data_IF_419856651334
#
_entry.id   IF_419856651334
#
_cell.length_a   1.000
_cell.length_b   1.000
_cell.length_c   1.000
_cell.angle_alpha   90.00
_cell.angle_beta   90.00
_cell.angle_gamma   90.00
#
_symmetry.space_group_name_H-M   'P 1'
#
loop_
_entity.id
_entity.type
_entity.pdbx_description
1 polymer ?
#
# COMPACT_ATOMS: atom_id res chain seq x y z
N UNK A 1 -29.22 2.25 5.88
CA UNK A 1 -27.78 2.91 5.88
C UNK A 1 -27.93 4.40 5.34
N UNK A 2 -27.29 5.28 6.27
CA UNK A 2 -27.38 6.86 5.88
C UNK A 2 -26.34 7.04 5.19
N UNK A 3 -26.27 7.56 3.90
CA UNK A 3 -25.16 7.31 2.66
C UNK A 3 -24.24 7.95 3.61
N UNK A 4 -22.83 7.56 4.03
CA UNK A 4 -21.67 8.66 4.44
C UNK A 4 -21.36 9.89 3.45
N UNK A 5 -20.67 10.87 3.92
CA UNK A 5 -20.38 11.59 2.86
C UNK A 5 -19.60 10.87 2.33
N UNK A 6 -19.34 11.06 0.73
CA UNK A 6 -18.95 11.00 -0.06
C UNK A 6 -17.43 11.98 -0.76
N UNK A 7 -17.15 13.32 0.40
CA UNK A 7 -16.62 13.72 0.11
C UNK A 7 -15.23 13.27 0.98
N UNK A 8 -14.68 13.25 -0.17
CA UNK A 8 -12.85 13.04 0.50
C UNK A 8 -12.05 14.35 0.53
N UNK A 9 -11.09 14.08 1.94
CA UNK A 9 -10.08 15.37 2.02
C UNK A 9 -8.73 14.44 2.68
N UNK A 10 -7.70 15.45 2.22
CA UNK A 10 -6.30 15.33 2.97
C UNK A 10 -6.37 16.19 3.77
N UNK A 11 -5.66 15.95 5.23
CA UNK A 11 -5.33 16.80 6.05
C UNK A 11 -3.57 17.22 6.35
N UNK A 12 -3.31 17.91 6.46
CA UNK A 12 -1.59 17.62 7.08
C UNK A 12 -1.60 17.20 8.35
N UNK A 13 -0.12 17.22 8.56
CA UNK A 13 -0.10 17.00 9.97
C UNK A 13 -0.33 17.25 11.13
N UNK A 14 -0.69 18.81 10.77
CA UNK A 14 -1.08 20.02 11.72
C UNK A 14 -2.66 19.97 11.52
N UNK A 15 -3.15 19.22 10.66
CA UNK A 15 -4.60 18.97 10.88
C UNK A 15 -5.63 19.88 9.46
N UNK A 16 -4.48 20.81 9.20
CA UNK A 16 -5.53 21.33 7.66
C UNK A 16 -5.63 20.91 6.54
N UNK A 17 -6.70 21.03 5.95
CA UNK A 17 -6.82 20.21 4.75
C UNK A 17 -6.36 21.26 3.68
N UNK A 18 -5.64 19.83 2.65
CA UNK A 18 -5.31 20.37 1.81
C UNK A 18 -6.30 21.03 0.62
N UNK A 19 -6.10 21.40 -0.44
CA UNK A 19 -6.90 22.17 -1.61
C UNK A 19 -6.32 20.65 -2.77
N UNK A 20 -7.10 20.11 -2.76
CA UNK A 20 -6.73 18.45 -3.78
C UNK A 20 -8.05 18.62 -4.71
N UNK A 21 -8.09 17.71 -5.60
CA UNK A 21 -9.13 17.66 -6.32
C UNK A 21 -9.85 16.24 -5.82
N UNK A 22 -10.99 16.04 -5.73
CA UNK A 22 -11.22 14.89 -5.47
C UNK A 22 -11.16 13.33 -6.20
N UNK A 23 -11.07 13.16 -7.60
CA UNK A 23 -10.34 12.66 -8.20
C UNK A 23 -8.52 12.23 -7.83
N UNK A 24 -7.77 13.16 -7.21
CA UNK A 24 -6.62 13.56 -7.41
C UNK A 24 -6.48 12.88 -5.49
N UNK A 25 -7.61 12.68 -4.91
CA UNK A 25 -7.24 12.00 -3.86
C UNK A 25 -7.04 10.53 -3.64
N UNK A 26 -5.43 9.70 -3.34
CA UNK A 26 -5.71 8.41 -3.41
C UNK A 26 -6.63 8.07 -2.82
N UNK A 27 -7.23 6.86 -3.00
CA UNK A 27 -7.19 5.84 -1.89
C UNK A 27 -6.96 5.34 -0.55
N UNK A 28 -7.82 5.61 0.64
CA UNK A 28 -7.23 5.34 2.05
C UNK A 28 -6.94 4.05 2.25
N UNK A 29 -6.72 2.79 1.64
CA UNK A 29 -6.80 1.49 1.98
C UNK A 29 -5.68 0.84 1.51
N UNK A 30 -4.85 1.49 0.69
CA UNK A 30 -3.66 0.52 -0.21
C UNK A 30 -2.82 1.20 -0.03
N UNK A 31 -1.66 1.41 0.48
CA UNK A 31 -0.36 2.43 0.40
C UNK A 31 0.88 1.24 0.80
N UNK A 32 1.55 1.79 0.12
CA UNK A 32 3.50 0.61 0.18
C UNK A 32 4.37 2.00 -0.22
N UNK A 33 5.62 1.35 1.03
CA UNK A 33 6.68 1.79 0.73
C UNK A 33 7.37 1.02 -0.60
N UNK A 34 7.69 1.48 -1.97
CA UNK A 34 7.89 1.01 -3.02
C UNK A 34 9.27 1.07 -3.81
N UNK A 35 9.23 2.80 -3.60
CA UNK A 35 10.96 3.17 -4.08
C UNK A 35 11.69 3.45 -3.12
N UNK A 36 12.53 3.84 -3.17
CA UNK A 36 13.62 4.65 -2.08
C UNK A 36 13.37 5.87 -1.19
N UNK A 37 11.85 6.82 -1.31
CA UNK A 37 11.63 7.86 -0.52
C UNK A 37 10.93 7.80 0.67
N UNK A 38 10.89 8.56 1.66
CA UNK A 38 9.92 8.56 2.60
C UNK A 38 8.79 8.79 2.14
N UNK A 39 7.96 8.87 1.25
CA UNK A 39 6.55 8.39 0.74
C UNK A 39 6.05 7.78 0.47
N UNK A 40 4.68 7.00 0.81
CA UNK A 40 4.35 5.98 0.31
C UNK A 40 3.76 6.17 -0.90
N UNK A 41 3.38 5.47 -1.90
CA UNK A 41 2.76 5.42 -3.31
C UNK A 41 1.62 4.63 -2.59
N UNK A 42 0.46 4.48 -3.91
CA UNK A 42 -0.72 4.40 -3.78
C UNK A 42 -0.61 3.31 -4.98
N UNK A 43 -1.94 2.64 -5.02
CA UNK A 43 -2.70 2.44 -6.04
C UNK A 43 -3.58 2.33 -6.44
N UNK A 44 -3.25 2.60 -8.36
CA UNK A 44 -4.53 2.60 -8.74
C UNK A 44 -4.52 0.86 -9.80
N UNK A 45 -6.15 1.06 -10.09
CA UNK A 45 -6.71 0.11 -10.69
C UNK A 45 -8.42 -0.25 -9.89
N UNK A 46 -8.59 -1.44 -11.40
CA UNK A 46 -10.05 -1.94 -10.45
C UNK A 46 -10.13 -2.80 -9.54
N UNK A 47 -8.75 -2.99 -8.47
CA UNK A 47 -9.15 -3.62 -7.13
C UNK A 47 -8.91 -2.78 -6.14
N UNK A 48 -9.33 -2.45 -5.44
CA UNK A 48 -9.85 -2.11 -4.47
C UNK A 48 -10.33 -3.07 -3.27
N UNK A 49 -10.63 -4.44 -3.70
CA UNK A 49 -11.52 -5.38 -3.25
C UNK A 49 -10.16 -6.08 -2.63
N UNK A 50 -10.40 -6.61 -1.28
CA UNK A 50 -9.56 -7.77 -0.31
C UNK A 50 -10.20 -8.65 -0.22
N UNK A 51 -9.31 -9.58 -0.16
CA UNK A 51 -9.76 -10.97 -0.11
C UNK A 51 -9.87 -12.03 -1.20
N UNK A 52 -8.98 -13.33 -1.15
CA UNK A 52 -9.33 -14.26 -2.05
C UNK A 52 -10.78 -15.05 -2.27
N UNK A 53 -11.22 -14.51 -3.38
CA UNK A 53 -12.81 -14.51 -3.38
C UNK A 53 -13.36 -13.77 -4.67
N UNK A 54 -12.81 -13.04 -5.51
CA UNK A 54 -13.13 -12.66 -6.72
C UNK A 54 -12.70 -13.46 -7.80
N UNK A 55 -13.21 -14.58 -8.46
CA UNK A 55 -13.11 -14.81 -9.55
C UNK A 55 -12.78 -14.62 -10.59
N UNK A 56 -12.39 -13.23 -11.07
CA UNK A 56 -12.13 -12.67 -12.14
C UNK A 56 -10.38 -12.43 -11.99
N UNK A 57 -9.63 -13.39 -12.52
CA UNK A 57 -8.24 -13.42 -12.30
C UNK A 57 -7.48 -12.66 -14.00
N UNK A 58 -8.58 -11.53 -13.73
CA UNK A 58 -7.86 -10.80 -15.04
C UNK A 58 -7.68 -8.84 -15.01
N UNK A 59 -7.97 -8.75 -13.45
CA UNK A 59 -7.55 -7.19 -13.35
C UNK A 59 -5.76 -6.77 -13.13
N UNK A 60 -5.82 -5.78 -13.40
CA UNK A 60 -4.43 -5.05 -13.26
C UNK A 60 -4.35 -4.03 -12.19
N UNK A 61 -3.45 -4.08 -12.10
CA UNK A 61 -3.20 -2.90 -11.01
C UNK A 61 -2.09 -1.81 -10.78
N UNK A 62 -2.13 -0.68 -11.10
CA UNK A 62 -0.51 0.05 -11.16
C UNK A 62 0.20 0.47 -9.69
N UNK A 63 0.96 1.03 -9.06
CA UNK A 63 1.80 1.55 -8.08
C UNK A 63 2.32 3.05 -8.37
N UNK A 64 1.68 4.06 -8.21
CA UNK A 64 1.75 5.34 -8.64
C UNK A 64 2.31 6.15 -7.28
N UNK A 65 3.58 7.05 -7.72
CA UNK A 65 3.66 8.59 -7.05
C UNK A 65 2.36 9.34 -7.10
N UNK A 66 2.16 9.50 -5.92
CA UNK A 66 0.69 10.50 -5.74
C UNK A 66 1.38 12.03 -6.54
N UNK A 67 0.27 12.24 -7.69
CA UNK A 67 0.74 13.19 -8.19
C UNK A 67 1.94 12.93 -9.31
N UNK A 68 2.38 11.69 -9.60
CA UNK A 68 3.74 11.79 -10.05
C UNK A 68 3.61 10.73 -11.21
N UNK A 69 4.72 10.17 -11.31
CA UNK A 69 4.52 8.62 -12.18
C UNK A 69 3.92 7.43 -11.77
N UNK A 70 3.92 7.09 -12.68
CA UNK A 70 3.89 5.40 -12.62
C UNK A 70 5.01 4.58 -12.59
N UNK A 71 5.11 3.96 -11.06
CA UNK A 71 6.50 2.87 -11.01
C UNK A 71 6.58 1.81 -11.47
N UNK A 72 5.47 1.23 -11.47
CA UNK A 72 5.01 -0.01 -11.61
C UNK A 72 3.75 -0.45 -12.19
N UNK A 73 3.64 -1.19 -13.42
CA UNK A 73 2.05 -1.38 -14.20
C UNK A 73 1.86 -2.97 -13.91
N UNK A 74 0.65 -3.22 -14.36
CA UNK A 74 0.46 -4.87 -14.48
C UNK A 74 0.76 -6.13 -13.65
N UNK A 75 0.33 -5.06 -11.99
CA UNK A 75 0.44 -6.36 -11.18
C UNK A 75 -0.98 -6.77 -11.12
N UNK A 76 -0.79 -8.08 -11.23
CA UNK A 76 -1.57 -9.14 -11.31
C UNK A 76 -2.39 -9.35 -10.04
N UNK A 77 -3.95 -9.84 -10.03
CA UNK A 77 -4.42 -10.96 -8.83
C UNK A 77 -5.00 -9.64 -7.81
N UNK A 78 -5.48 -10.30 -6.44
CA UNK A 78 -6.14 -9.94 -5.33
C UNK A 78 -4.94 -10.03 -4.45
N UNK A 79 -4.63 -8.59 -3.90
CA UNK A 79 -3.81 -8.38 -2.88
C UNK A 79 -4.30 -8.88 -1.90
N UNK A 80 -3.30 -9.36 -1.24
CA UNK A 80 -3.34 -10.83 0.36
C UNK A 80 -2.25 -10.09 1.21
N UNK A 81 -1.25 -9.69 0.38
CA UNK A 81 -0.10 -9.00 1.90
C UNK A 81 0.49 -7.63 1.30
N UNK A 82 0.73 -6.71 2.31
CA UNK A 82 1.61 -6.26 1.88
C UNK A 82 2.81 -5.37 3.46
N UNK A 83 4.03 -6.09 3.10
CA UNK A 83 4.88 -5.97 4.44
C UNK A 83 6.34 -5.85 3.87
N UNK A 84 7.42 -5.65 4.49
CA UNK A 84 8.53 -5.64 4.80
C UNK A 84 9.40 -7.55 4.67
N UNK A 85 9.44 -7.78 3.52
CA UNK A 85 9.43 -9.68 3.88
C UNK A 85 11.18 -9.74 3.68
N UNK A 86 11.25 -8.69 2.30
CA UNK A 86 12.98 -8.54 2.20
C UNK A 86 13.89 -7.99 3.27
N UNK A 87 13.37 -7.23 4.55
CA UNK A 87 14.08 -6.62 5.16
C UNK A 87 14.81 -5.74 4.87
N UNK A 88 14.82 -4.86 3.79
CA UNK A 88 14.91 -3.66 3.26
C UNK A 88 14.28 -2.38 3.31
N UNK A 89 13.02 -2.53 4.07
CA UNK A 89 12.13 -1.19 4.86
C UNK A 89 11.57 -1.10 3.84
N UNK A 90 11.63 -1.53 3.03
CA UNK A 90 10.55 -1.35 1.67
C UNK A 90 9.30 -2.90 1.45
N UNK A 91 8.09 -2.53 1.14
CA UNK A 91 7.03 -3.37 1.21
C UNK A 91 6.75 -3.85 -0.03
N UNK A 92 6.63 -5.84 -0.13
CA UNK A 92 6.72 -5.97 -0.85
C UNK A 92 5.15 -6.73 -1.21
N UNK A 93 4.55 -7.21 -2.29
CA UNK A 93 3.11 -7.28 -2.54
C UNK A 93 3.24 -8.66 -2.83
N UNK A 94 2.31 -9.46 -2.35
CA UNK A 94 1.41 -10.72 -2.50
C UNK A 94 0.45 -10.38 -3.00
N UNK A 95 -0.16 -11.26 -4.30
CA UNK A 95 -1.27 -11.12 -4.89
C UNK A 95 -1.80 -12.90 -5.10
N UNK A 96 -2.59 -13.15 -5.18
CA UNK A 96 -3.10 -14.51 -5.80
C UNK A 96 -4.05 -14.22 -7.04
N UNK A 97 -3.71 -15.09 -7.43
CA UNK A 97 -4.47 -15.56 -8.77
C UNK A 97 -5.25 -17.21 -8.65
N UNK A 98 -6.04 -17.30 -9.71
CA UNK A 98 -6.47 -19.07 -9.47
C UNK A 98 -4.83 -19.46 -9.88
N UNK A 99 -4.67 -20.63 -8.12
CA UNK A 99 -3.74 -21.77 -8.58
C UNK A 99 -2.79 -20.91 -8.54
N UNK A 100 -1.89 -19.44 -8.33
CA UNK A 100 -0.66 -18.66 -8.16
C UNK A 100 -0.54 -17.78 -7.07
N UNK A 101 0.45 -17.79 -6.75
CA UNK A 101 0.52 -16.68 -5.67
C UNK A 101 1.33 -16.06 -6.32
N UNK A 102 1.57 -15.15 -6.35
CA UNK A 102 2.73 -13.28 -6.64
C UNK A 102 3.67 -13.19 -5.58
N UNK A 103 4.52 -12.98 -5.54
CA UNK A 103 5.25 -11.82 -4.79
C UNK A 103 5.87 -10.64 -5.96
N UNK A 104 5.45 -9.43 -5.58
CA UNK A 104 6.18 -8.04 -6.76
C UNK A 104 6.85 -7.41 -5.46
N UNK A 105 8.69 -7.11 -6.52
CA UNK A 105 9.20 -6.03 -5.73
C UNK A 105 9.57 -5.42 -6.05
N UNK A 106 10.01 -4.19 -5.70
CA UNK A 106 10.35 -2.95 -6.33
C UNK A 106 12.15 -3.17 -6.46
N UNK A 107 12.31 -3.22 -8.52
CA UNK A 107 13.97 -2.75 -8.85
C UNK A 107 14.26 -1.86 -8.67
N UNK A 108 13.79 -0.85 -8.05
CA UNK A 108 14.71 0.32 -7.84
C UNK A 108 15.53 0.41 -6.40
N UNK A 109 16.72 0.56 -6.86
CA UNK A 109 17.81 1.07 -5.58
C UNK A 109 17.54 1.61 -4.89
N UNK A 110 17.46 1.16 -3.52
CA UNK A 110 17.85 1.94 -2.34
C UNK A 110 18.66 2.74 -1.78
N UNK A 111 18.69 3.67 -1.98
CA UNK A 111 20.13 4.61 -1.58
C UNK A 111 20.01 4.77 0.10
N UNK A 112 19.19 4.56 0.80
CA UNK A 112 19.05 4.27 2.07
C UNK A 112 19.16 3.33 2.87
N UNK A 113 19.64 2.71 4.02
CA UNK A 113 19.72 1.66 4.55
C UNK A 113 18.72 1.62 6.10
N UNK A 114 18.01 1.00 5.90
CA UNK A 114 16.84 1.52 7.35
C UNK A 114 17.08 -0.29 7.86
N UNK A 115 16.50 -0.31 9.08
CA UNK A 115 16.26 -1.62 9.89
C UNK A 115 14.93 -1.91 9.39
N UNK A 116 15.11 -2.93 9.13
CA UNK A 116 13.65 -3.69 8.63
C UNK A 116 12.32 -3.26 9.34
N UNK A 117 11.25 -2.98 8.85
CA UNK A 117 9.86 -3.10 9.39
C UNK A 117 9.31 -4.10 9.97
N UNK A 118 9.70 -5.05 10.11
CA UNK A 118 9.22 -6.31 10.20
C UNK A 118 9.89 -6.29 12.21
N UNK A 119 10.93 -5.42 12.44
CA UNK A 119 11.59 -4.88 14.23
C UNK A 119 10.12 -4.53 14.73
N UNK A 120 9.29 -3.64 14.02
CA UNK A 120 8.43 -2.80 14.61
C UNK A 120 7.17 -3.74 15.49
N UNK A 121 6.77 -3.82 16.26
CA UNK A 121 5.97 -4.68 17.25
C UNK A 121 4.51 -3.80 16.48
N UNK A 122 4.21 -3.10 16.53
CA UNK A 122 2.58 -2.39 15.63
C UNK A 122 3.07 -2.82 14.19
N UNK A 123 3.87 -2.77 13.38
CA UNK A 123 4.10 -2.73 12.17
C UNK A 123 3.86 -4.28 11.95
N UNK A 124 4.13 -5.07 12.62
CA UNK A 124 4.25 -6.81 12.55
C UNK A 124 2.52 -7.19 13.04
N UNK A 125 1.88 -6.33 14.18
CA UNK A 125 0.78 -6.31 14.41
C UNK A 125 -0.45 -6.40 13.29
N UNK A 126 -0.18 -5.17 12.33
CA UNK A 126 -0.40 -4.85 11.37
C UNK A 126 -0.26 -6.16 10.09
N UNK A 127 1.04 -6.48 9.83
CA UNK A 127 0.83 -7.39 8.97
C UNK A 127 -0.17 -8.96 9.37
N UNK A 128 0.09 -9.13 10.90
CA UNK A 128 -0.62 -10.23 11.22
C UNK A 128 -2.09 -9.93 11.22
N UNK A 129 -2.68 -8.90 11.21
CA UNK A 129 -4.00 -8.48 11.46
C UNK A 129 -4.70 -8.90 9.69
N UNK A 130 -3.68 -8.62 8.64
CA UNK A 130 -4.43 -9.22 7.93
C UNK A 130 -4.69 -10.32 7.22
N UNK A 131 -4.26 -11.16 7.61
CA UNK A 131 -4.74 -12.90 7.76
C UNK A 131 -6.20 -13.07 8.53
N UNK A 132 -6.66 -12.05 9.12
CA UNK A 132 -7.95 -11.96 9.90
C UNK A 132 -9.15 -11.29 9.16
N UNK A 133 -8.61 -11.14 8.11
CA UNK A 133 -9.43 -10.07 6.50
C UNK A 133 -9.33 -8.98 7.12
N UNK A 134 -8.48 -7.99 7.80
CA UNK A 134 -8.70 -6.46 7.64
C UNK A 134 -7.78 -6.08 6.84
N UNK A 135 -8.33 -5.20 6.01
CA UNK A 135 -7.35 -4.81 4.78
C UNK A 135 -6.61 -3.44 4.98
N UNK A 136 -5.80 -3.55 6.24
CA UNK A 136 -5.63 -1.99 6.15
C UNK A 136 -3.61 -2.19 5.66
N UNK A 137 -3.23 -1.37 5.14
CA UNK A 137 -1.75 -0.95 5.23
C UNK A 137 -0.81 -1.19 6.36
N UNK A 138 0.25 -1.86 6.45
CA UNK A 138 0.98 -1.71 7.97
C UNK A 138 1.32 -0.83 8.33
N UNK A 139 1.51 0.03 9.53
CA UNK A 139 2.13 1.30 9.44
C UNK A 139 3.05 0.96 10.72
N UNK A 140 4.58 1.82 10.85
CA UNK A 140 5.23 1.44 12.03
C UNK A 140 4.87 2.60 13.18
N UNK A 141 5.36 2.15 14.68
CA UNK A 141 5.06 2.78 15.44
C UNK A 141 5.79 4.31 15.62
N UNK A 142 6.98 4.61 14.77
CA UNK A 142 7.87 5.49 14.71
C UNK A 142 7.33 6.10 13.28
N UNK A 143 8.47 7.51 13.33
CA UNK A 143 8.67 8.35 11.83
C UNK A 143 10.01 7.82 11.20
N UNK A 144 9.89 7.38 9.90
CA UNK A 144 10.68 6.83 9.15
C UNK A 144 11.61 7.58 8.32
N UNK A 145 11.35 9.17 9.01
CA UNK A 145 12.65 10.12 8.73
C UNK A 145 13.85 10.33 9.59
N UNK A 146 12.95 10.29 10.82
CA UNK A 146 13.91 10.51 12.37
C UNK A 146 14.77 9.28 12.03
N UNK A 147 16.31 9.42 11.58
CA UNK A 147 16.89 9.08 12.02
C UNK A 147 18.38 9.64 11.89
#
# INVERSE_FOLDING_TARGET
RKGGSTDRYLLTADGKKLQVAQDEIPGCRNWIWWDADLLRETFKGDNNRWGAGSSSGGRSQSIWKWKGEILTENIKGDILLMADMEGDWREELITALPGELRIYRTDIPATDRRVTLMQDALYRSYVAHRSMGYPQAPVPSYYLGDN
#
